data_IF_041563116356
#
_entry.id   IF_041563116356
#
_cell.length_a   1.000
_cell.length_b   1.000
_cell.length_c   1.000
_cell.angle_alpha   90.00
_cell.angle_beta   90.00
_cell.angle_gamma   90.00
#
_symmetry.space_group_name_H-M   'P 1'
#
loop_
_entity.id
_entity.type
_entity.pdbx_description
1 polymer ?
#
# COMPACT_ATOMS: atom_id res chain seq x y z
N UNK A 1 6.87 9.17 7.78
CA UNK A 1 7.34 10.50 7.75
C UNK A 1 9.03 10.97 7.69
N UNK A 2 9.50 11.09 6.45
CA UNK A 2 11.13 11.44 6.70
C UNK A 2 11.07 12.65 6.82
N UNK A 3 12.07 13.11 7.80
CA UNK A 3 12.03 14.68 8.39
C UNK A 3 13.76 14.97 8.21
N UNK A 4 14.18 16.17 7.33
CA UNK A 4 15.57 16.46 7.54
C UNK A 4 15.52 17.26 8.35
N UNK A 5 16.48 16.72 9.28
CA UNK A 5 17.46 17.81 10.51
C UNK A 5 18.44 18.44 10.30
N UNK A 6 18.90 20.01 10.74
CA UNK A 6 19.88 20.73 10.33
C UNK A 6 20.57 19.94 11.38
N UNK A 7 21.71 19.31 11.88
CA UNK A 7 22.53 18.82 12.85
C UNK A 7 23.41 20.28 13.37
N UNK A 8 24.06 20.93 12.49
CA UNK A 8 25.04 21.93 13.14
C UNK A 8 25.05 23.20 11.72
N UNK A 9 25.17 24.48 12.39
CA UNK A 9 24.91 25.71 11.34
C UNK A 9 23.34 26.44 11.50
N UNK A 10 23.39 27.69 10.98
CA UNK A 10 21.97 28.35 11.32
C UNK A 10 22.09 28.57 9.80
N UNK A 11 21.58 27.78 8.33
CA UNK A 11 21.22 28.12 6.89
C UNK A 11 20.09 29.09 7.17
N UNK A 12 20.45 29.85 6.12
CA UNK A 12 19.24 30.80 5.74
C UNK A 12 18.71 30.35 4.99
N UNK A 13 17.22 30.88 4.78
CA UNK A 13 16.11 30.93 4.03
C UNK A 13 16.52 30.65 2.59
N UNK A 14 17.59 31.16 1.95
CA UNK A 14 18.32 30.98 0.60
C UNK A 14 18.46 29.38 0.17
N UNK A 15 19.12 28.84 1.48
CA UNK A 15 20.68 27.84 1.44
C UNK A 15 19.37 26.75 1.55
N UNK A 16 18.59 26.71 2.09
CA UNK A 16 17.08 25.55 2.72
C UNK A 16 16.78 25.66 1.33
N UNK A 17 16.34 26.73 0.49
CA UNK A 17 15.21 26.54 -0.95
C UNK A 17 16.13 26.18 -1.92
N UNK A 18 17.55 26.59 -1.81
CA UNK A 18 18.91 25.69 -2.81
C UNK A 18 18.66 24.22 -2.75
N UNK A 19 18.72 23.99 -1.31
CA UNK A 19 19.09 22.54 -0.90
C UNK A 19 17.60 21.81 -1.11
N UNK A 20 16.52 22.46 -1.24
CA UNK A 20 15.23 21.52 -1.86
C UNK A 20 15.25 21.73 -3.18
N UNK A 21 15.41 22.41 -3.64
CA UNK A 21 16.03 22.63 -5.27
C UNK A 21 16.40 21.37 -5.56
N UNK A 22 17.53 21.02 -5.11
CA UNK A 22 18.72 19.82 -5.57
C UNK A 22 17.94 18.96 -4.92
N UNK A 23 17.31 18.31 -4.03
CA UNK A 23 16.39 17.50 -3.60
C UNK A 23 15.06 17.18 -4.60
N UNK A 24 14.62 18.00 -5.42
CA UNK A 24 13.54 17.86 -6.52
C UNK A 24 14.25 17.57 -7.07
N UNK A 25 15.53 18.26 -7.95
CA UNK A 25 15.76 17.52 -9.01
C UNK A 25 16.35 16.06 -9.83
N UNK A 26 16.96 15.67 -7.85
CA UNK A 26 16.95 14.50 -7.71
C UNK A 26 15.67 13.24 -7.80
N UNK A 27 14.72 13.79 -7.44
CA UNK A 27 13.60 13.14 -7.23
C UNK A 27 13.05 12.43 -8.13
N UNK A 28 13.40 11.52 -8.29
CA UNK A 28 12.82 10.46 -9.78
C UNK A 28 11.08 10.36 -9.36
N UNK A 29 10.40 10.48 -10.52
CA UNK A 29 9.19 10.49 -10.43
C UNK A 29 8.63 9.09 -10.05
N UNK A 30 7.62 9.34 -8.59
CA UNK A 30 7.51 8.04 -8.07
C UNK A 30 6.24 7.38 -9.01
N UNK A 31 6.58 6.40 -9.88
CA UNK A 31 5.42 6.10 -10.73
C UNK A 31 4.03 5.77 -9.53
N UNK A 32 2.68 5.88 -9.96
CA UNK A 32 2.04 5.89 -9.03
C UNK A 32 1.67 4.45 -8.78
N UNK A 33 1.67 4.19 -7.69
CA UNK A 33 1.49 2.56 -7.24
C UNK A 33 0.01 2.09 -7.43
N UNK A 34 -0.03 0.91 -8.33
CA UNK A 34 -1.07 0.40 -8.47
C UNK A 34 -1.59 0.23 -7.39
N UNK A 35 -2.84 0.30 -6.93
CA UNK A 35 -3.38 -0.33 -5.41
C UNK A 35 -3.51 -1.71 -5.77
N UNK A 36 -2.91 -2.83 -4.89
CA UNK A 36 -2.98 -4.14 -4.92
C UNK A 36 -4.36 -4.16 -4.80
N UNK A 37 -5.93 -5.18 -5.77
CA UNK A 37 -6.61 -5.69 -5.43
C UNK A 37 -6.79 -6.71 -4.33
N UNK A 38 -7.16 -6.35 -3.25
CA UNK A 38 -7.78 -6.76 -2.53
C UNK A 38 -7.99 -8.58 -2.51
N UNK A 39 -7.78 -9.94 -1.88
CA UNK A 39 -8.32 -11.10 -2.04
C UNK A 39 -9.80 -10.91 -1.95
N UNK A 40 -10.05 -10.05 -0.91
CA UNK A 40 -11.94 -9.51 -0.87
C UNK A 40 -12.43 -9.25 -2.14
N UNK A 41 -11.88 -8.17 -2.71
CA UNK A 41 -12.64 -7.66 -3.20
C UNK A 41 -12.91 -8.40 -4.55
N UNK A 42 -12.76 -9.65 -4.64
CA UNK A 42 -12.58 -10.36 -5.97
C UNK A 42 -14.43 -10.88 -6.35
N UNK A 43 -14.79 -10.43 -7.13
CA UNK A 43 -16.64 -10.86 -8.05
C UNK A 43 -16.41 -12.44 -7.91
N UNK A 44 -15.19 -12.92 -7.98
CA UNK A 44 -15.30 -14.51 -7.77
C UNK A 44 -15.65 -15.60 -6.85
N UNK A 45 -15.94 -14.81 -5.54
CA UNK A 45 -16.28 -15.04 -3.96
C UNK A 45 -17.59 -15.16 -4.03
N UNK A 46 -18.32 -14.50 -4.85
CA UNK A 46 -19.66 -13.74 -4.83
C UNK A 46 -20.99 -15.11 -5.48
N UNK A 47 -20.12 -16.08 -6.23
CA UNK A 47 -20.92 -17.13 -6.75
C UNK A 47 -20.66 -18.64 -6.57
N UNK A 48 -20.02 -18.93 -5.37
CA UNK A 48 -19.94 -20.27 -5.13
C UNK A 48 -21.23 -20.67 -5.12
N UNK A 49 -21.58 -22.09 -6.50
CA UNK A 49 -23.07 -22.41 -6.15
C UNK A 49 -23.16 -23.87 -4.68
N UNK A 50 -23.42 -23.23 -3.53
CA UNK A 50 -23.47 -24.03 -2.41
C UNK A 50 -25.05 -24.66 -2.96
N UNK A 51 -24.85 -26.26 -2.88
CA UNK A 51 -25.72 -27.22 -3.73
C UNK A 51 -26.11 -27.97 -2.07
N UNK A 52 -27.53 -27.11 -1.61
CA UNK A 52 -27.63 -27.65 -0.23
C UNK A 52 -27.99 -29.74 -0.43
N UNK A 53 -26.94 -30.40 0.25
CA UNK A 53 -27.11 -31.75 -0.07
C UNK A 53 -27.01 -32.01 1.65
N UNK A 54 -28.08 -33.32 1.92
CA UNK A 54 -27.32 -34.51 2.92
C UNK A 54 -26.23 -34.32 3.46
N UNK A 55 -25.60 -33.71 4.45
CA UNK A 55 -24.13 -34.03 5.06
C UNK A 55 -23.49 -33.04 4.05
N UNK A 56 -23.69 -32.24 3.42
CA UNK A 56 -23.03 -31.04 3.02
C UNK A 56 -21.82 -30.58 3.97
N UNK A 57 -22.30 -30.05 5.29
CA UNK A 57 -21.71 -29.52 6.46
C UNK A 57 -20.23 -30.40 6.77
N UNK A 58 -20.39 -31.43 6.27
CA UNK A 58 -18.92 -32.85 6.17
C UNK A 58 -18.23 -32.43 5.19
N UNK A 59 -18.25 -31.99 4.03
CA UNK A 59 -17.56 -31.49 2.54
C UNK A 59 -16.71 -29.80 3.56
N UNK A 60 -17.00 -29.13 4.37
CA UNK A 60 -16.33 -28.09 4.53
C UNK A 60 -15.16 -28.40 5.00
N UNK A 61 -14.08 -29.45 5.41
CA UNK A 61 -13.37 -29.20 5.92
C UNK A 61 -12.71 -28.77 7.96
N UNK A 62 -13.72 -28.07 8.15
CA UNK A 62 -13.75 -28.03 9.56
C UNK A 62 -14.08 -29.04 10.14
N UNK A 63 -13.15 -29.60 11.37
CA UNK A 63 -12.90 -30.03 12.28
C UNK A 63 -13.91 -30.99 12.86
N UNK A 64 -14.39 -32.03 13.41
CA UNK A 64 -15.56 -32.36 13.98
C UNK A 64 -15.21 -32.69 15.26
#
# INVERSE_FOLDING_TARGET
MSAIRVLHGAPDDGELAALVAVLQSLAAPRRPEVPRSSAWGDPAWRSPSVEPRAGAWRMSGLPH
#
